data_IF_284601845303
#
_entry.id   IF_284601845303
#
_cell.length_a   1.000
_cell.length_b   1.000
_cell.length_c   1.000
_cell.angle_alpha   90.00
_cell.angle_beta   90.00
_cell.angle_gamma   90.00
#
_symmetry.space_group_name_H-M   'P 1'
#
loop_
_entity.id
_entity.type
_entity.pdbx_description
1 polymer ?
#
# COMPACT_ATOMS: atom_id res chain seq x y z
N UNK A 1 -3.08 -3.83 8.90
CA UNK A 1 -2.82 -3.29 6.90
C UNK A 1 -1.58 -1.93 7.09
N UNK A 2 -0.86 -2.50 6.78
CA UNK A 2 0.33 -1.35 6.61
C UNK A 2 1.24 -1.82 5.61
N UNK A 3 2.02 -1.03 4.90
CA UNK A 3 3.00 -1.21 3.06
C UNK A 3 3.24 -2.59 3.88
N UNK A 4 3.66 -3.70 3.00
CA UNK A 4 4.57 -5.12 3.25
C UNK A 4 3.71 -6.15 3.83
N UNK A 5 2.77 -5.93 3.97
CA UNK A 5 1.46 -7.04 4.97
C UNK A 5 1.73 -7.82 3.87
N UNK A 6 1.07 -9.21 4.09
CA UNK A 6 0.38 -9.70 2.67
C UNK A 6 -1.12 -9.81 3.22
N UNK A 7 -2.27 -9.94 2.06
CA UNK A 7 -3.55 -9.52 2.11
C UNK A 7 -4.10 -10.66 0.77
N UNK A 8 -4.98 -11.45 1.59
CA UNK A 8 -5.67 -12.56 0.52
C UNK A 8 -7.31 -11.82 0.07
N UNK A 9 -6.89 -11.34 -1.19
CA UNK A 9 -8.35 -11.28 -1.90
C UNK A 9 -8.45 -12.35 -2.67
N UNK A 10 -10.06 -12.65 -2.81
CA UNK A 10 -10.71 -13.69 -3.65
C UNK A 10 -9.93 -15.06 -3.60
N UNK A 11 -9.05 -15.47 -2.91
CA UNK A 11 -8.13 -16.47 -2.67
C UNK A 11 -6.45 -16.33 -3.66
N UNK A 12 -6.33 -15.42 -3.47
CA UNK A 12 -5.22 -15.15 -3.94
C UNK A 12 -4.46 -13.84 -2.80
N UNK A 13 -3.07 -14.40 -2.31
CA UNK A 13 -2.62 -13.51 -1.74
C UNK A 13 -1.59 -12.26 -2.53
N UNK A 14 -1.92 -10.94 -2.40
CA UNK A 14 -1.18 -9.46 -2.87
C UNK A 14 -0.65 -9.26 -1.59
N UNK A 15 0.39 -7.95 -1.95
CA UNK A 15 1.41 -7.53 -1.31
C UNK A 15 0.80 -6.24 -1.08
N UNK A 16 0.48 -5.48 0.11
CA UNK A 16 0.23 -3.95 0.56
C UNK A 16 1.26 -3.33 0.02
N UNK A 17 1.61 -2.55 -1.83
CA UNK A 17 2.64 -1.66 -1.75
C UNK A 17 2.28 -0.14 -0.84
N UNK A 18 0.91 0.30 -0.72
CA UNK A 18 0.63 1.55 -0.22
C UNK A 18 -0.86 1.62 0.44
N UNK A 19 -1.26 3.00 1.22
CA UNK A 19 -2.00 2.83 2.03
C UNK A 19 -2.23 4.09 1.92
N UNK A 20 -3.53 4.79 1.44
CA UNK A 20 -3.73 5.76 1.70
C UNK A 20 -5.47 6.16 2.51
N UNK A 21 -4.98 7.44 3.16
CA UNK A 21 -6.41 7.68 4.11
C UNK A 21 -6.74 9.23 3.70
N UNK A 22 -7.65 9.16 3.15
CA UNK A 22 -8.81 10.89 3.19
C UNK A 22 -8.87 11.06 4.12
N UNK A 23 -8.98 12.19 4.31
CA UNK A 23 -10.20 13.22 5.09
C UNK A 23 -10.75 14.02 5.02
N UNK A 24 -11.91 14.37 5.39
CA UNK A 24 -12.68 15.35 5.18
C UNK A 24 -12.48 16.74 6.50
N UNK A 25 -12.61 17.63 5.93
CA UNK A 25 -12.72 18.55 7.00
C UNK A 25 -14.19 19.06 6.98
N UNK A 26 -14.56 18.28 8.36
CA UNK A 26 -16.14 18.84 8.88
C UNK A 26 -16.01 19.41 10.29
N UNK A 27 -16.97 20.28 10.44
CA UNK A 27 -17.24 21.54 11.31
C UNK A 27 -15.76 21.88 11.91
N UNK A 28 -14.90 22.22 11.20
CA UNK A 28 -13.35 22.45 11.80
C UNK A 28 -12.55 21.48 12.18
N UNK A 29 -13.03 20.07 11.83
CA UNK A 29 -11.80 18.71 12.51
C UNK A 29 -11.69 18.36 10.98
N UNK A 30 -11.06 17.19 11.15
CA UNK A 30 -10.29 16.51 10.03
C UNK A 30 -11.12 15.33 10.34
N UNK A 31 -12.16 14.74 9.54
CA UNK A 31 -12.41 13.02 9.40
C UNK A 31 -12.46 12.16 9.05
N UNK A 32 -12.01 10.89 9.27
CA UNK A 32 -11.47 10.08 8.41
C UNK A 32 -12.40 9.53 7.38
N UNK A 33 -12.49 9.91 5.86
CA UNK A 33 -13.44 9.76 4.80
C UNK A 33 -13.57 8.05 4.24
N UNK A 34 -12.16 7.69 3.42
CA UNK A 34 -11.95 6.55 3.07
C UNK A 34 -10.35 6.36 3.53
N UNK A 35 -10.55 4.98 3.27
CA UNK A 35 -9.23 4.23 3.61
C UNK A 35 -9.00 3.10 2.31
N UNK A 36 -7.79 3.25 1.15
CA UNK A 36 -7.62 2.64 0.38
C UNK A 36 -5.90 1.83 0.01
N UNK A 37 -6.46 0.81 -0.08
CA UNK A 37 -5.21 0.00 -0.07
C UNK A 37 -4.48 -0.68 -1.61
N UNK A 38 -3.90 -0.08 -1.69
CA UNK A 38 -3.25 -0.33 -2.94
C UNK A 38 -2.49 -1.72 -3.22
N UNK A 39 -2.40 -2.54 -4.05
CA UNK A 39 -1.66 -3.72 -3.84
C UNK A 39 -1.09 -4.32 -5.23
N UNK A 40 -0.39 -4.96 -5.07
CA UNK A 40 0.14 -5.86 -5.88
C UNK A 40 0.72 -7.44 -6.22
N UNK A 41 1.17 -8.10 -6.97
CA UNK A 41 0.86 -9.40 -6.96
C UNK A 41 2.53 -9.20 -6.01
N UNK A 42 2.49 -10.68 -5.54
CA UNK A 42 3.76 -10.66 -4.44
C UNK A 42 5.26 -11.33 -5.42
N UNK A 43 5.29 -11.67 -6.53
CA UNK A 43 6.49 -11.30 -7.67
C UNK A 43 6.55 -9.81 -7.90
N UNK A 44 6.07 -9.14 -8.04
CA UNK A 44 5.96 -7.57 -8.31
C UNK A 44 6.26 -6.57 -7.80
N UNK A 45 6.09 -7.09 -6.87
CA UNK A 45 6.66 -6.42 -5.66
C UNK A 45 7.93 -7.08 -4.91
N UNK A 46 7.93 -8.11 -5.18
CA UNK A 46 9.59 -8.41 -4.78
C UNK A 46 10.83 -7.92 -5.61
N UNK A 47 10.36 -7.73 -7.23
CA UNK A 47 10.95 -7.38 -8.05
C UNK A 47 11.06 -5.85 -8.47
N UNK A 48 10.26 -5.36 -7.68
CA UNK A 48 10.38 -3.89 -7.14
C UNK A 48 11.28 -3.45 -5.99
N UNK A 49 11.04 -4.06 -5.15
CA UNK A 49 11.93 -3.88 -4.18
C UNK A 49 13.53 -4.29 -4.16
N UNK A 50 13.77 -5.19 -5.13
CA UNK A 50 15.04 -5.16 -5.56
C UNK A 50 15.50 -4.35 -6.36
N UNK A 51 14.56 -3.73 -7.81
CA UNK A 51 15.20 -2.69 -8.57
C UNK A 51 15.35 -1.02 -7.45
N UNK A 52 14.33 -0.63 -6.35
CA UNK A 52 14.59 0.26 -5.81
C UNK A 52 16.20 -0.16 -4.93
N UNK A 53 16.14 -0.84 -4.38
CA UNK A 53 17.41 -1.21 -3.97
C UNK A 53 18.67 -1.57 -4.61
N UNK A 54 18.81 -1.54 -6.16
CA UNK A 54 19.77 -1.45 -6.16
C UNK A 54 20.17 0.52 -7.39
N UNK A 55 18.88 0.89 -7.12
CA UNK A 55 18.92 2.28 -7.53
C UNK A 55 19.28 3.12 -6.27
N UNK A 56 19.36 2.44 -4.88
CA UNK A 56 19.99 3.23 -3.80
C UNK A 56 21.12 3.06 -3.96
N UNK A 57 21.37 2.49 -4.26
CA UNK A 57 23.54 1.40 -4.09
C UNK A 57 23.70 2.30 -5.42
N UNK A 58 23.31 2.95 -5.82
CA UNK A 58 24.36 3.51 -7.29
C UNK A 58 24.69 5.00 -7.56
#
# INVERSE_FOLDING_TARGET
MQCGESVTIEGQTYMVSAVTHRYQLRKGKYEPSEKRLDVLSSGRYIVNLYLENLLEQS
#
